data_IF_564888333320
#
_entry.id   IF_564888333320
#
_cell.length_a   1.000
_cell.length_b   1.000
_cell.length_c   1.000
_cell.angle_alpha   90.00
_cell.angle_beta   90.00
_cell.angle_gamma   90.00
#
_symmetry.space_group_name_H-M   'P 1'
#
loop_
_entity.id
_entity.type
_entity.pdbx_description
1 polymer ?
#
# COMPACT_ATOMS: atom_id res chain seq x y z
N UNK A 1 21.73 -1.36 -16.26
CA UNK A 1 21.77 -1.12 -15.00
C UNK A 1 20.36 -1.77 -14.27
N UNK A 2 20.47 -2.57 -13.62
CA UNK A 2 19.17 -2.64 -12.77
C UNK A 2 18.94 -0.98 -12.26
N UNK A 3 17.93 -0.45 -12.33
CA UNK A 3 17.61 0.67 -11.66
C UNK A 3 16.82 0.42 -10.48
N UNK A 4 17.06 1.05 -9.34
CA UNK A 4 17.00 0.36 -8.11
C UNK A 4 15.17 0.68 -8.03
N UNK A 5 14.39 0.15 -7.51
CA UNK A 5 12.64 0.53 -7.35
C UNK A 5 13.11 1.38 -5.97
N UNK A 6 11.79 2.43 -5.85
CA UNK A 6 12.10 2.96 -4.66
C UNK A 6 10.41 2.57 -4.25
N UNK A 7 10.93 2.22 -3.11
CA UNK A 7 9.78 1.87 -1.77
C UNK A 7 9.77 2.35 -0.51
N UNK A 8 8.70 2.43 0.01
CA UNK A 8 8.09 3.24 1.31
C UNK A 8 7.18 2.05 1.76
N UNK A 9 6.78 2.24 3.29
CA UNK A 9 5.64 1.32 3.76
C UNK A 9 5.96 1.85 5.02
N UNK A 10 4.49 1.70 5.75
CA UNK A 10 4.21 2.49 7.05
C UNK A 10 2.88 1.37 7.73
N UNK A 11 2.52 1.23 8.70
CA UNK A 11 1.69 0.93 9.21
C UNK A 11 1.77 2.03 10.79
N UNK A 12 0.44 2.29 11.18
CA UNK A 12 0.51 3.22 12.11
C UNK A 12 1.10 2.42 13.65
N UNK A 13 1.29 0.86 13.97
CA UNK A 13 1.67 0.68 14.60
C UNK A 13 2.98 1.11 14.72
N UNK A 14 3.58 1.45 13.81
CA UNK A 14 5.58 2.08 13.84
C UNK A 14 5.36 3.25 14.38
N UNK A 15 4.30 3.95 14.23
CA UNK A 15 4.42 5.30 14.17
C UNK A 15 2.91 6.09 14.39
N UNK A 16 2.28 6.05 15.06
CA UNK A 16 1.16 6.62 15.10
C UNK A 16 0.70 7.87 14.82
N UNK A 17 1.79 9.20 14.52
CA UNK A 17 1.42 10.38 14.25
C UNK A 17 -0.01 10.64 14.88
N UNK A 18 -0.08 10.87 16.08
CA UNK A 18 -1.30 11.63 16.71
C UNK A 18 -0.96 13.26 16.98
N UNK A 19 -1.58 13.88 17.04
CA UNK A 19 -1.43 15.32 16.97
C UNK A 19 -0.44 15.87 16.48
N UNK A 20 -0.08 15.37 15.40
CA UNK A 20 1.49 15.68 14.54
C UNK A 20 0.97 15.34 13.10
N UNK A 21 0.04 16.11 12.60
CA UNK A 21 0.03 15.51 11.09
C UNK A 21 1.74 15.91 10.13
N UNK A 22 2.20 14.90 9.42
CA UNK A 22 3.12 14.83 9.05
C UNK A 22 3.10 14.73 7.70
N UNK A 23 4.28 14.97 6.86
CA UNK A 23 4.35 14.76 5.63
C UNK A 23 5.46 14.30 4.97
N UNK A 24 5.79 13.26 4.20
CA UNK A 24 7.19 12.42 3.68
C UNK A 24 7.13 12.41 2.67
N UNK A 25 7.98 12.96 1.65
CA UNK A 25 8.22 13.06 0.34
C UNK A 25 8.45 12.02 -0.18
N UNK A 26 8.54 10.86 -0.66
CA UNK A 26 9.06 9.81 -1.39
C UNK A 26 9.03 10.38 -2.74
N UNK A 27 10.01 10.58 -3.42
CA UNK A 27 10.27 11.19 -4.87
C UNK A 27 9.06 11.91 -5.16
N UNK A 28 8.68 11.23 -6.57
CA UNK A 28 7.10 12.06 -6.78
C UNK A 28 6.13 12.19 -6.25
N UNK A 29 6.07 11.11 -5.32
CA UNK A 29 5.01 10.89 -3.78
C UNK A 29 5.11 11.85 -2.79
N UNK A 30 3.87 12.32 -2.49
CA UNK A 30 3.86 13.01 -1.05
C UNK A 30 2.62 12.10 0.10
N UNK A 31 3.51 11.68 0.85
CA UNK A 31 2.74 10.62 1.78
C UNK A 31 2.56 11.55 3.05
N UNK A 32 1.41 11.87 3.26
CA UNK A 32 0.38 12.25 4.37
C UNK A 32 0.20 11.41 5.55
N UNK A 33 0.42 11.38 6.44
CA UNK A 33 0.48 10.74 7.58
C UNK A 33 -0.40 11.66 9.48
N UNK A 34 -1.45 11.03 9.67
CA UNK A 34 -2.09 11.44 10.99
C UNK A 34 -2.80 10.72 10.92
N UNK A 35 -2.60 10.22 12.43
CA UNK A 35 -3.61 9.33 13.21
C UNK A 35 -4.72 9.92 14.38
N UNK A 36 -4.99 11.22 14.04
CA UNK A 36 -6.15 12.20 15.11
C UNK A 36 -5.56 12.69 16.04
N UNK A 37 -6.66 13.57 17.04
CA UNK A 37 -6.36 14.29 18.14
C UNK A 37 -7.07 13.56 19.49
N UNK A 38 -5.64 13.72 20.35
CA UNK A 38 -5.79 13.06 21.51
C UNK A 38 -6.87 13.81 22.19
N UNK A 39 -7.15 14.94 21.84
CA UNK A 39 -7.74 15.88 22.68
C UNK A 39 -9.16 15.93 22.23
N UNK A 40 -9.38 14.67 21.38
CA UNK A 40 -10.35 14.61 20.75
C UNK A 40 -10.63 12.98 20.86
N UNK A 41 -10.33 12.09 21.17
CA UNK A 41 -10.04 10.79 21.78
C UNK A 41 -9.78 9.78 21.21
N UNK A 42 -8.71 10.57 19.73
CA UNK A 42 -8.00 9.52 19.26
C UNK A 42 -6.89 8.38 20.05
N UNK A 43 -6.46 7.20 20.37
CA UNK A 43 -5.65 6.79 21.02
C UNK A 43 -4.72 5.76 20.06
N UNK A 44 -5.00 5.65 18.78
CA UNK A 44 -4.41 4.86 18.29
C UNK A 44 -4.37 5.17 16.41
N UNK A 45 -3.92 4.88 15.76
CA UNK A 45 -3.49 4.40 14.65
C UNK A 45 -3.11 3.47 13.79
N UNK A 46 -3.83 3.15 12.95
CA UNK A 46 -3.72 1.71 12.77
C UNK A 46 -3.62 1.79 10.90
N UNK A 47 -4.24 2.71 10.13
CA UNK A 47 -3.86 2.61 8.99
C UNK A 47 -2.06 2.34 8.67
N UNK A 48 -2.68 1.95 6.97
CA UNK A 48 -0.92 2.34 6.41
C UNK A 48 -0.92 2.18 5.08
N UNK A 49 0.01 2.39 4.67
CA UNK A 49 0.78 3.34 3.44
C UNK A 49 1.77 2.01 3.05
N UNK A 50 1.68 1.87 1.86
CA UNK A 50 2.50 0.84 1.00
C UNK A 50 2.80 1.66 -0.40
N UNK A 51 4.23 2.10 -0.85
CA UNK A 51 4.60 2.89 -2.48
C UNK A 51 5.76 2.27 -2.74
N UNK A 52 5.72 2.11 -4.64
CA UNK A 52 6.29 1.81 -5.07
C UNK A 52 6.55 2.84 -6.36
N UNK A 53 8.07 2.86 -6.88
CA UNK A 53 7.90 3.71 -8.02
C UNK A 53 9.24 3.59 -8.29
N UNK A 54 9.09 3.76 -9.69
CA UNK A 54 10.27 3.89 -11.03
C UNK A 54 11.62 4.89 -11.20
N UNK A 55 12.22 4.64 -10.69
CA UNK A 55 13.10 5.76 -10.19
C UNK A 55 13.18 7.06 -11.64
N UNK A 56 13.11 6.82 -12.97
CA UNK A 56 12.63 7.76 -13.91
C UNK A 56 11.11 7.94 -13.91
N UNK A 57 10.56 7.91 -13.14
CA UNK A 57 9.11 8.80 -12.65
C UNK A 57 8.09 7.70 -13.70
N UNK A 58 7.99 6.75 -14.28
CA UNK A 58 7.28 6.25 -15.25
C UNK A 58 6.39 5.62 -14.67
N UNK A 59 5.98 5.30 -13.91
CA UNK A 59 4.72 4.96 -12.87
C UNK A 59 5.33 4.98 -11.35
N UNK A 60 4.45 5.23 -10.44
CA UNK A 60 3.83 4.97 -9.29
C UNK A 60 2.97 4.05 -8.86
N UNK A 61 2.71 3.29 -7.91
CA UNK A 61 1.97 2.20 -7.55
C UNK A 61 1.96 2.73 -5.81
N UNK A 62 0.63 2.76 -5.28
CA UNK A 62 0.01 3.47 -4.22
C UNK A 62 -0.52 2.22 -3.37
N UNK A 63 -1.05 1.66 -2.32
CA UNK A 63 -2.17 1.36 -1.24
C UNK A 63 -2.03 2.18 -0.29
N UNK A 64 -3.32 2.79 0.32
CA UNK A 64 -3.61 2.98 1.10
C UNK A 64 -4.29 2.02 2.07
N UNK A 65 -4.44 1.99 3.80
CA UNK A 65 -4.97 0.92 4.22
C UNK A 65 -5.32 2.24 4.85
N UNK A 66 -6.79 1.75 5.60
CA UNK A 66 -7.97 2.01 6.48
C UNK A 66 -8.05 0.77 7.10
N UNK A 67 -7.46 0.49 8.49
CA UNK A 67 -7.39 -0.59 9.04
C UNK A 67 -8.29 -0.34 10.75
N UNK A 68 -9.13 -1.48 10.95
CA UNK A 68 -9.99 -0.73 12.10
C UNK A 68 -9.65 -2.43 13.25
N UNK A 69 -9.77 -2.12 14.43
CA UNK A 69 -9.25 -2.45 15.57
C UNK A 69 -7.91 -3.33 16.31
N UNK A 70 -7.54 -3.77 15.19
CA UNK A 70 -5.55 -3.57 15.31
C UNK A 70 -4.97 -3.01 14.39
N UNK A 71 -3.85 -2.88 13.74
CA UNK A 71 -2.63 -2.76 13.10
C UNK A 71 -2.36 -4.19 12.19
N UNK A 72 -3.01 -5.35 12.74
CA UNK A 72 -2.75 -6.42 12.31
C UNK A 72 -3.22 -6.91 10.64
N UNK A 73 -4.40 -6.49 10.41
CA UNK A 73 -4.79 -6.64 9.33
C UNK A 73 -4.10 -5.49 8.20
N UNK A 74 -3.38 -4.42 8.40
CA UNK A 74 -2.95 -3.34 7.34
C UNK A 74 -1.52 -4.69 7.37
N UNK A 75 -0.92 -4.87 8.36
CA UNK A 75 0.26 -5.81 8.09
C UNK A 75 0.16 -6.84 8.04
N UNK A 76 -0.36 -7.45 7.70
CA UNK A 76 -0.94 -8.71 6.80
C UNK A 76 -1.03 -8.12 5.00
N UNK A 77 -1.29 -6.85 5.31
CA UNK A 77 -2.09 -6.67 3.01
C UNK A 77 -0.52 -6.13 3.13
N UNK A 78 0.35 -5.66 4.20
CA UNK A 78 1.59 -4.73 3.39
C UNK A 78 2.39 -5.97 3.31
N UNK A 79 2.35 -6.62 4.05
CA UNK A 79 3.78 -7.66 4.04
C UNK A 79 3.13 -8.88 2.87
N UNK A 80 1.70 -8.87 2.41
CA UNK A 80 1.71 -10.46 1.19
C UNK A 80 1.73 -9.44 -0.19
N UNK A 81 1.38 -7.74 -0.43
CA UNK A 81 1.71 -7.62 -1.70
C UNK A 81 3.46 -6.91 -1.60
N UNK A 82 4.27 -6.83 -0.33
CA UNK A 82 5.54 -6.50 -0.73
C UNK A 82 6.33 -7.79 -1.35
N UNK A 83 5.52 -9.58 -1.07
CA UNK A 83 6.04 -10.82 -1.65
C UNK A 83 6.29 -10.68 -2.52
N UNK A 84 4.93 -10.14 -3.13
CA UNK A 84 4.70 -9.83 -4.90
C UNK A 84 5.47 -8.60 -5.61
N UNK A 85 5.78 -7.83 -4.87
CA UNK A 85 6.61 -7.09 -5.39
C UNK A 85 7.01 -6.86 -6.51
N UNK A 86 7.67 -7.48 -7.02
CA UNK A 86 8.93 -8.31 -8.19
C UNK A 86 7.57 -8.39 -9.02
N UNK A 87 6.39 -9.05 -9.18
CA UNK A 87 5.46 -9.78 -9.86
C UNK A 87 4.72 -8.34 -10.59
N UNK A 88 4.47 -7.63 -9.52
CA UNK A 88 3.94 -6.09 -9.45
C UNK A 88 4.53 -5.31 -10.63
N UNK A 89 5.89 -4.87 -10.39
CA UNK A 89 6.97 -4.65 -10.86
C UNK A 89 6.88 -4.53 -12.68
N UNK A 90 7.12 -6.29 -12.87
CA UNK A 90 6.88 -6.79 -13.97
C UNK A 90 5.69 -6.92 -14.83
N UNK A 91 4.61 -6.86 -13.99
CA UNK A 91 3.64 -5.98 -14.85
C UNK A 91 3.50 -4.60 -14.98
N UNK A 92 4.07 -3.84 -14.45
CA UNK A 92 4.50 -2.46 -14.64
C UNK A 92 5.24 -2.21 -15.74
N UNK A 93 5.90 -3.60 -16.14
CA UNK A 93 6.82 -3.09 -17.59
C UNK A 93 5.97 -3.20 -18.85
N UNK A 94 5.14 -3.47 -18.89
CA UNK A 94 4.10 -3.61 -20.06
C UNK A 94 3.31 -2.18 -20.26
N UNK A 95 2.84 -2.55 -21.72
CA UNK A 95 2.35 -1.23 -21.98
C UNK A 95 1.15 -0.96 -21.07
N UNK A 96 0.45 0.51 -20.83
CA UNK A 96 -0.43 1.25 -20.13
C UNK A 96 -1.85 0.28 -20.48
N UNK A 97 -2.48 0.09 -21.17
CA UNK A 97 -3.50 -1.05 -21.62
C UNK A 97 -3.67 -2.64 -20.74
N UNK A 98 -2.59 -2.90 -21.32
CA UNK A 98 -1.94 -4.60 -20.79
C UNK A 98 -1.61 -4.25 -19.14
N UNK A 99 -1.14 -2.96 -18.54
CA UNK A 99 -0.51 -3.18 -17.42
C UNK A 99 -1.70 -2.98 -16.83
N UNK A 100 -2.86 -2.11 -16.69
CA UNK A 100 -4.03 -2.32 -15.78
C UNK A 100 -4.39 -3.34 -15.27
N UNK A 101 -4.98 -3.94 -16.89
CA UNK A 101 -5.91 -5.34 -16.29
C UNK A 101 -4.86 -6.37 -16.13
N UNK A 102 -3.49 -6.66 -16.18
CA UNK A 102 -2.97 -7.99 -15.85
C UNK A 102 -2.79 -7.63 -14.46
N UNK A 103 -2.70 -6.43 -13.70
CA UNK A 103 -2.74 -5.87 -12.20
C UNK A 103 -3.75 -6.21 -11.69
N UNK A 104 -5.34 -6.19 -12.09
CA UNK A 104 -6.36 -6.03 -11.86
C UNK A 104 -6.49 -7.91 -11.54
N UNK A 105 -6.45 -8.71 -12.71
CA UNK A 105 -6.62 -10.12 -12.58
C UNK A 105 -5.82 -10.52 -11.51
N UNK A 106 -4.50 -10.11 -11.89
CA UNK A 106 -2.90 -10.63 -10.30
C UNK A 106 -3.60 -10.47 -8.98
N UNK A 107 -3.86 -9.27 -8.93
CA UNK A 107 -4.52 -8.29 -7.50
C UNK A 107 -5.67 -9.61 -7.29
N UNK A 108 -6.46 -9.08 -7.90
CA UNK A 108 -7.81 -10.17 -7.60
C UNK A 108 -7.16 -12.27 -7.19
N UNK A 109 -6.21 -12.47 -8.07
CA UNK A 109 -6.05 -13.85 -7.45
C UNK A 109 -5.26 -14.10 -6.36
N UNK A 110 -4.53 -12.82 -5.68
CA UNK A 110 -3.73 -12.58 -4.37
C UNK A 110 -5.13 -12.76 -3.27
N UNK A 111 -6.18 -11.99 -3.23
CA UNK A 111 -7.04 -11.92 -2.43
C UNK A 111 -7.87 -12.71 -2.33
N UNK A 112 -8.31 -14.04 -3.27
CA UNK A 112 -9.00 -14.68 -3.76
C UNK A 112 -8.32 -15.92 -3.35
N UNK A 113 -7.45 -16.17 -2.89
CA UNK A 113 -6.17 -17.14 -2.76
C UNK A 113 -7.08 -17.50 -1.51
N UNK A 114 -7.03 -19.56 -1.55
CA UNK A 114 -7.06 -19.96 -0.46
C UNK A 114 -6.44 -19.26 1.03
N UNK A 115 -5.21 -19.29 0.92
CA UNK A 115 -3.76 -18.24 1.37
C UNK A 115 -4.07 -17.44 2.17
N UNK A 116 -4.34 -16.61 1.45
CA UNK A 116 -4.49 -15.16 1.79
C UNK A 116 -6.11 -15.28 2.58
N UNK A 117 -7.07 -15.90 2.01
CA UNK A 117 -8.11 -15.77 3.15
C UNK A 117 -8.10 -16.84 4.24
N UNK A 118 -7.48 -17.77 4.53
CA UNK A 118 -6.65 -18.43 5.33
C UNK A 118 -5.57 -17.47 6.59
N UNK A 119 -4.94 -16.80 5.76
CA UNK A 119 -4.02 -15.79 6.89
C UNK A 119 -5.18 -14.59 7.62
N UNK A 120 -5.93 -14.24 6.56
CA UNK A 120 -7.27 -12.90 7.17
C UNK A 120 -7.98 -13.42 8.29
N UNK A 121 -8.28 -14.73 8.45
CA UNK A 121 -8.74 -15.55 9.73
C UNK A 121 -7.97 -15.19 10.60
N UNK A 122 -6.54 -15.45 10.62
CA UNK A 122 -5.90 -15.36 11.99
C UNK A 122 -5.65 -13.64 12.69
N UNK A 123 -5.37 -12.97 11.64
CA UNK A 123 -5.71 -11.90 12.55
C UNK A 123 -6.62 -11.20 13.34
N UNK A 124 -7.08 -9.78 14.06
CA UNK A 124 -7.62 -9.54 14.53
C UNK A 124 -8.13 -8.23 14.33
N UNK A 125 -9.48 -7.96 13.41
CA UNK A 125 -9.83 -6.66 12.91
C UNK A 125 -9.91 -6.86 11.20
N UNK A 126 -9.90 -5.64 10.74
CA UNK A 126 -10.27 -5.46 8.95
C UNK A 126 -9.58 -4.32 8.90
N UNK A 127 -9.35 -4.71 7.18
CA UNK A 127 -8.42 -3.73 6.33
C UNK A 127 -9.59 -3.73 4.97
N UNK A 128 -9.97 -1.80 5.20
CA UNK A 128 -10.10 -1.35 3.53
C UNK A 128 -8.88 -1.32 2.88
N UNK A 129 -8.18 -1.12 1.64
CA UNK A 129 -7.97 -0.74 0.52
C UNK A 129 -8.16 -0.42 -0.29
N UNK A 130 -7.32 0.91 -0.86
CA UNK A 130 -6.95 1.35 -2.03
C UNK A 130 -6.16 1.16 -2.69
N UNK A 131 -5.95 0.47 -3.77
CA UNK A 131 -4.63 0.51 -4.77
C UNK A 131 -4.98 1.46 -5.92
N UNK A 132 -4.17 2.04 -5.90
CA UNK A 132 -3.73 3.15 -7.29
C UNK A 132 -2.69 2.92 -8.00
N UNK A 133 -2.72 3.33 -9.51
CA UNK A 133 -1.78 2.84 -10.07
C UNK A 133 -1.60 4.56 -11.22
N UNK A 134 -0.55 5.24 -10.94
CA UNK A 134 -0.44 6.47 -12.24
C UNK A 134 0.89 5.68 -13.07
N UNK A 135 0.86 5.70 -13.98
CA UNK A 135 1.28 5.15 -15.21
C UNK A 135 1.41 6.18 -16.41
N UNK A 136 2.62 6.55 -17.10
CA UNK A 136 2.18 7.44 -17.93
C UNK A 136 0.81 8.92 -17.44
N UNK A 137 0.50 9.26 -18.04
CA UNK A 137 -0.59 9.82 -18.08
C UNK A 137 -1.89 9.66 -17.44
N UNK A 138 -2.22 7.92 -16.90
CA UNK A 138 -3.29 7.63 -16.59
C UNK A 138 -3.26 7.47 -14.85
N UNK A 139 -4.23 7.50 -14.29
CA UNK A 139 -4.44 6.99 -12.89
C UNK A 139 -5.23 5.89 -12.99
N UNK A 140 -5.37 4.75 -12.51
CA UNK A 140 -5.86 3.21 -12.54
C UNK A 140 -5.95 3.24 -10.89
#
# INVERSE_FOLDING_TARGET
MKQGIHKFSWVGSDEMYLDHPTTYAHKSVVIGRYGGNTAAGADKNEDGAYVLSEPDGGWEWVMLLDAHHTAESAELLIRTIDNEADEIIRLLSLSVQRAFQALEEFLLSIFTSETFISECKQVTGETACLICVRMENYLW
#
